data_IF_273971787623
#
_entry.id   IF_273971787623
#
_cell.length_a   1.000
_cell.length_b   1.000
_cell.length_c   1.000
_cell.angle_alpha   90.00
_cell.angle_beta   90.00
_cell.angle_gamma   90.00
#
_symmetry.space_group_name_H-M   'P 1'
#
loop_
_entity.id
_entity.type
_entity.pdbx_description
1 polymer ?
#
# COMPACT_ATOMS: atom_id res chain seq x y z
N UNK A 1 16.25 5.87 -11.36
CA UNK A 1 14.96 5.10 -12.28
C UNK A 1 13.97 5.58 -11.87
N UNK A 2 12.75 5.79 -12.93
CA UNK A 2 11.80 6.52 -12.83
C UNK A 2 11.11 5.53 -11.38
N UNK A 3 10.52 5.96 -10.74
CA UNK A 3 9.66 4.80 -9.60
C UNK A 3 8.54 3.84 -10.27
N UNK A 4 7.91 4.41 -11.02
CA UNK A 4 7.46 3.46 -11.98
C UNK A 4 7.91 2.13 -12.81
N UNK A 5 8.94 2.26 -13.05
CA UNK A 5 10.26 1.26 -13.68
C UNK A 5 10.59 0.65 -12.09
N UNK A 6 10.86 1.28 -11.20
CA UNK A 6 11.16 0.70 -10.12
C UNK A 6 9.95 -0.60 -9.05
N UNK A 7 8.51 0.46 -9.50
CA UNK A 7 7.67 -0.57 -9.02
C UNK A 7 7.44 -1.73 -10.05
N UNK A 8 7.40 -1.83 -11.26
CA UNK A 8 7.38 -2.66 -12.61
C UNK A 8 8.60 -3.50 -12.12
N UNK A 9 9.66 -3.63 -11.66
CA UNK A 9 10.59 -4.38 -11.27
C UNK A 9 10.20 -5.18 -10.42
N UNK A 10 9.91 -5.21 -9.28
CA UNK A 10 8.99 -5.10 -8.05
C UNK A 10 8.25 -6.60 -8.67
N UNK A 11 7.22 -5.83 -9.37
CA UNK A 11 5.93 -6.53 -9.64
C UNK A 11 6.31 -7.92 -10.60
N UNK A 12 7.50 -7.88 -11.61
CA UNK A 12 7.95 -9.00 -12.59
C UNK A 12 9.31 -9.88 -11.98
N UNK A 13 9.72 -9.30 -10.25
CA UNK A 13 10.48 -10.22 -9.64
C UNK A 13 12.07 -9.57 -10.07
N UNK A 14 12.16 -9.19 -10.93
CA UNK A 14 14.13 -8.28 -11.31
C UNK A 14 14.09 -7.20 -9.95
N UNK A 15 13.27 -6.58 -9.33
CA UNK A 15 13.46 -5.91 -7.98
C UNK A 15 12.90 -6.85 -6.95
N UNK A 16 13.99 -7.17 -5.89
CA UNK A 16 12.93 -7.69 -4.75
C UNK A 16 11.72 -6.52 -3.90
N UNK A 17 10.84 -7.42 -3.51
CA UNK A 17 10.36 -6.85 -2.69
C UNK A 17 11.01 -5.65 -1.34
N UNK A 18 10.10 -4.83 -0.98
CA UNK A 18 10.72 -3.89 0.18
C UNK A 18 10.64 -5.31 1.36
N UNK A 19 11.90 -4.95 2.39
CA UNK A 19 11.91 -5.85 3.92
C UNK A 19 11.16 -5.43 4.38
N UNK A 20 10.19 -4.45 4.65
CA UNK A 20 8.68 -4.20 5.30
C UNK A 20 7.49 -5.57 4.83
N UNK A 21 7.29 -4.81 3.41
CA UNK A 21 6.43 -5.90 2.67
C UNK A 21 6.81 -7.66 2.79
N UNK A 22 8.30 -8.00 2.80
CA UNK A 22 8.48 -9.26 2.72
C UNK A 22 8.70 -10.06 4.49
N UNK A 23 8.61 -9.08 5.71
CA UNK A 23 8.20 -9.57 6.76
C UNK A 23 7.16 -9.62 7.01
N UNK A 24 6.22 -8.81 6.68
CA UNK A 24 4.49 -8.99 7.15
C UNK A 24 3.92 -9.44 5.86
N UNK A 25 4.41 -9.70 5.00
CA UNK A 25 4.05 -11.29 4.14
C UNK A 25 3.05 -10.52 3.18
N UNK A 26 3.40 -9.51 2.21
CA UNK A 26 2.54 -8.68 1.89
C UNK A 26 3.56 -8.47 0.45
N UNK A 27 2.85 -8.01 -1.33
CA UNK A 27 3.62 -7.63 -1.82
C UNK A 27 3.09 -6.88 -2.69
N UNK A 28 3.78 -5.57 -3.38
CA UNK A 28 3.30 -5.05 -4.64
C UNK A 28 2.75 -6.05 -5.80
N UNK A 29 1.45 -6.04 -6.13
CA UNK A 29 1.41 -6.69 -7.33
C UNK A 29 0.68 -6.01 -9.03
N UNK A 30 0.47 -5.04 -8.59
CA UNK A 30 0.27 -4.09 -10.33
C UNK A 30 0.59 -2.55 -9.94
N UNK A 31 0.79 -1.81 -10.77
CA UNK A 31 1.33 -0.04 -10.73
C UNK A 31 0.85 -0.01 -12.13
N UNK A 32 0.66 1.32 -12.49
CA UNK A 32 0.49 2.29 -13.10
C UNK A 32 0.84 3.69 -12.40
N UNK A 33 1.05 5.09 -13.27
CA UNK A 33 1.06 6.06 -12.73
C UNK A 33 -0.02 6.25 -12.01
N UNK A 34 0.19 6.57 -10.84
CA UNK A 34 -1.16 7.37 -9.18
C UNK A 34 -1.67 5.94 -8.89
N UNK A 35 -1.31 4.80 -9.35
CA UNK A 35 -2.02 3.71 -9.01
C UNK A 35 -0.76 2.69 -8.37
N UNK A 36 -1.74 1.96 -7.28
CA UNK A 36 -0.42 1.14 -6.40
C UNK A 36 -1.64 -0.11 -6.09
N UNK A 37 -1.32 -1.92 -6.21
CA UNK A 37 -2.09 -2.65 -5.88
C UNK A 37 -1.14 -3.53 -5.14
N UNK A 38 -1.66 -3.55 -4.05
CA UNK A 38 -0.87 -4.61 -2.37
C UNK A 38 -1.17 -5.43 -2.47
N UNK A 39 -1.19 -6.86 -2.28
CA UNK A 39 -1.68 -7.61 -1.74
C UNK A 39 -1.52 -8.91 -0.59
N UNK A 40 -2.61 -9.20 0.25
CA UNK A 40 -1.84 -10.00 1.43
C UNK A 40 -2.85 -11.11 1.11
N UNK A 41 -2.28 -12.40 1.83
CA UNK A 41 -3.11 -13.27 1.82
C UNK A 41 -3.07 -13.76 3.34
N UNK A 42 -3.70 -12.77 4.15
CA UNK A 42 -4.23 -13.50 5.56
C UNK A 42 -3.80 -14.83 6.17
N UNK A 43 -2.86 -14.40 6.60
CA UNK A 43 -2.47 -15.91 8.11
C UNK A 43 -2.42 -15.64 9.52
N UNK A 44 -2.37 -16.27 10.02
CA UNK A 44 -2.20 -16.82 11.62
C UNK A 44 -1.49 -15.59 11.90
N UNK A 45 -0.38 -15.74 11.67
CA UNK A 45 0.92 -14.85 12.00
C UNK A 45 0.43 -12.98 11.85
N UNK A 46 -0.42 -12.91 11.55
CA UNK A 46 -1.15 -11.45 11.43
C UNK A 46 -2.17 -11.52 12.15
N UNK A 47 -2.18 -12.10 13.01
CA UNK A 47 -3.83 -12.54 13.82
C UNK A 47 -2.94 -11.14 15.19
N UNK A 48 -4.13 -10.18 15.50
CA UNK A 48 -3.85 -9.65 16.73
C UNK A 48 -4.69 -10.52 18.15
N UNK A 49 -4.50 -9.98 19.58
CA UNK A 49 -4.95 -10.70 20.33
C UNK A 49 -6.21 -11.26 20.38
N UNK A 50 -7.37 -10.79 19.66
CA UNK A 50 -8.64 -10.83 19.73
C UNK A 50 -8.93 -11.84 18.30
N UNK A 51 -7.95 -12.38 17.52
CA UNK A 51 -7.44 -13.76 16.23
C UNK A 51 -8.31 -13.05 15.13
N UNK A 52 -8.22 -11.70 15.00
CA UNK A 52 -8.19 -11.20 13.60
C UNK A 52 -7.15 -10.22 13.05
N UNK A 53 -7.39 -9.72 11.60
CA UNK A 53 -6.05 -9.54 11.63
C UNK A 53 -5.45 -8.49 11.64
N UNK A 54 -4.33 -7.99 12.43
CA UNK A 54 -3.84 -6.71 13.31
C UNK A 54 -4.04 -5.10 11.97
N UNK A 55 -5.08 -4.29 12.52
CA UNK A 55 -5.45 -3.44 12.01
C UNK A 55 -3.57 -2.44 11.46
N UNK A 56 -2.49 -2.46 12.27
CA UNK A 56 -1.05 -2.00 12.02
C UNK A 56 -0.63 -2.85 10.95
N UNK A 57 -1.11 -4.13 10.20
CA UNK A 57 -0.84 -4.78 8.77
C UNK A 57 -1.45 -4.05 8.00
N UNK A 58 -2.74 -3.89 8.17
CA UNK A 58 -3.35 -3.04 7.07
C UNK A 58 -2.88 -1.68 6.78
N UNK A 59 -2.71 -0.99 7.91
CA UNK A 59 -2.05 0.59 7.83
C UNK A 59 -0.79 0.22 6.98
N UNK A 60 0.39 -0.86 7.12
CA UNK A 60 1.16 -1.22 7.00
C UNK A 60 0.98 -1.06 4.97
N UNK A 61 0.03 -2.20 4.49
CA UNK A 61 -0.14 -2.04 3.02
C UNK A 61 -0.58 -0.51 2.65
N UNK A 62 -1.55 0.17 3.41
CA UNK A 62 -2.11 1.27 3.13
C UNK A 62 -1.19 2.21 2.65
N UNK A 63 -0.02 2.48 4.02
CA UNK A 63 1.08 3.38 3.34
C UNK A 63 2.07 2.84 2.08
N UNK A 64 2.06 1.78 2.65
CA UNK A 64 3.11 1.49 0.99
C UNK A 64 2.00 1.83 -0.33
N UNK A 65 1.08 0.98 -0.39
CA UNK A 65 0.41 1.49 -1.75
C UNK A 65 0.19 2.67 -2.10
N UNK A 66 -0.23 3.67 -0.50
CA UNK A 66 -0.54 5.13 -1.34
C UNK A 66 1.06 6.11 -1.67
N UNK A 67 1.58 5.70 -0.33
CA UNK A 67 2.98 6.28 -0.69
C UNK A 67 3.80 5.96 -2.14
N UNK A 68 3.69 4.77 -2.10
CA UNK A 68 4.51 4.15 -3.91
C UNK A 68 3.17 4.46 -5.14
N UNK A 69 2.09 5.23 -5.01
CA UNK A 69 1.10 5.64 -5.93
C UNK A 69 1.96 7.06 -5.94
N UNK A 70 2.44 8.20 -5.18
CA UNK A 70 2.63 9.16 -5.35
C UNK A 70 4.34 8.59 -6.64
N UNK A 71 4.95 8.19 -5.39
CA UNK A 71 6.38 7.51 -5.89
C UNK A 71 6.26 7.39 -7.27
N UNK A 72 5.49 6.84 -8.23
CA UNK A 72 5.31 6.17 -8.98
C UNK A 72 5.07 8.04 -10.47
N UNK A 73 4.31 8.88 -9.57
CA UNK A 73 4.43 9.94 -10.18
C UNK A 73 5.53 11.18 -10.16
N UNK A 74 6.61 10.77 -9.50
CA UNK A 74 7.75 11.67 -9.30
C UNK A 74 8.82 11.43 -10.02
N UNK A 75 9.96 12.17 -10.78
CA UNK A 75 10.76 12.29 -11.45
C UNK A 75 11.85 11.05 -10.87
N UNK A 76 12.71 10.75 -11.44
CA UNK A 76 13.52 9.81 -10.87
C UNK A 76 14.76 10.37 -9.74
N UNK A 77 14.92 10.10 -9.38
CA UNK A 77 15.80 10.90 -7.79
C UNK A 77 14.91 11.73 -7.27
N UNK A 78 13.87 11.61 -6.75
CA UNK A 78 12.71 12.20 -6.23
C UNK A 78 12.16 11.43 -5.43
N UNK A 79 12.48 11.51 -3.91
CA UNK A 79 12.05 10.48 -2.72
C UNK A 79 10.88 11.34 -2.18
N UNK A 80 10.27 10.09 -1.38
CA UNK A 80 8.74 10.79 -0.38
C UNK A 80 9.51 10.22 0.67
N UNK A 81 8.44 10.86 1.61
CA UNK A 81 8.19 10.14 3.46
C UNK A 81 6.56 10.17 3.25
N UNK A 82 5.87 10.22 4.24
CA UNK A 82 4.53 10.04 5.07
C UNK A 82 4.34 10.60 6.10
N UNK A 83 3.95 12.17 5.95
CA UNK A 83 3.58 12.53 7.12
C UNK A 83 2.05 12.69 7.98
N UNK A 84 1.42 11.87 7.25
CA UNK A 84 0.43 11.46 7.92
C UNK A 84 -0.37 10.15 6.96
N UNK A 85 -0.94 9.20 7.93
CA UNK A 85 -2.13 8.29 7.56
C UNK A 85 -2.88 8.23 8.48
N UNK A 86 -3.72 8.05 7.74
CA UNK A 86 -5.41 8.12 8.59
C UNK A 86 -6.19 6.55 7.92
N UNK A 87 -6.69 5.69 8.75
CA UNK A 87 -7.08 4.40 8.14
C UNK A 87 -8.52 4.35 8.67
N UNK A 88 -9.61 3.91 8.24
CA UNK A 88 -10.53 3.63 8.68
C UNK A 88 -11.17 2.44 8.37
N UNK A 89 -11.48 1.60 9.60
CA UNK A 89 -11.54 0.17 9.41
C UNK A 89 -13.56 0.29 9.38
N UNK A 90 -13.51 -0.77 8.34
CA UNK A 90 -15.04 -1.68 8.37
C UNK A 90 -15.61 -2.74 8.47
N UNK A 91 -14.95 -3.60 8.30
CA UNK A 91 -14.75 -4.84 8.66
C UNK A 91 -13.43 -5.52 9.07
N UNK A 92 -13.62 -6.41 9.62
CA UNK A 92 -12.33 -7.44 9.99
C UNK A 92 -11.98 -8.11 9.23
N UNK A 93 -10.58 -8.72 9.10
CA UNK A 93 -10.02 -9.81 7.85
C UNK A 93 -10.25 -10.89 9.36
N UNK A 94 -9.93 -12.12 8.38
CA UNK A 94 -9.97 -13.33 9.19
C UNK A 94 -8.11 -13.66 8.70
N UNK A 95 -7.79 -14.41 9.37
CA UNK A 95 -6.43 -15.22 9.36
C UNK A 95 -7.22 -16.50 8.59
N UNK A 96 -6.64 -17.04 7.22
CA UNK A 96 -7.27 -17.97 6.53
C UNK A 96 -8.13 -17.40 5.14
N UNK A 97 -8.68 -16.16 4.87
CA UNK A 97 -9.54 -16.17 3.99
C UNK A 97 -8.91 -15.49 3.61
N UNK A 98 -9.20 -15.87 1.78
CA UNK A 98 -9.05 -15.22 0.38
C UNK A 98 -8.43 -13.57 0.41
N UNK A 99 -6.92 -13.60 -0.59
CA UNK A 99 -6.36 -12.49 -0.53
C UNK A 99 -7.36 -10.82 -0.39
N UNK A 100 -6.54 -10.08 0.23
CA UNK A 100 -7.22 -9.10 0.17
C UNK A 100 -6.39 -7.78 -0.58
N UNK A 101 -7.01 -7.00 -0.89
CA UNK A 101 -6.22 -6.16 -2.36
C UNK A 101 -6.25 -4.83 -1.14
N UNK A 102 -5.23 -3.99 -1.47
CA UNK A 102 -5.41 -2.58 -1.04
C UNK A 102 -5.06 -1.64 -2.34
N UNK A 103 -5.76 -0.98 -2.86
CA UNK A 103 -5.70 0.18 -3.59
C UNK A 103 -4.84 1.70 -2.86
N UNK A 104 -3.87 2.00 -3.64
CA UNK A 104 -3.61 3.62 -3.66
C UNK A 104 -3.37 3.79 -4.73
N UNK A 105 -4.21 5.26 -4.39
CA UNK A 105 -4.46 6.00 -5.74
C UNK A 105 -3.66 7.49 -5.12
N UNK A 106 -2.86 8.05 -6.03
CA UNK A 106 -2.42 9.34 -5.79
C UNK A 106 -3.22 10.53 -6.25
N UNK A 107 -3.84 11.59 -5.48
CA UNK A 107 -4.76 12.23 -6.01
C UNK A 107 -4.10 13.51 -6.32
N UNK A 108 -3.13 14.11 -5.91
CA UNK A 108 -2.25 15.98 -5.99
C UNK A 108 -0.78 15.29 -6.09
N UNK A 109 -0.01 15.64 -6.63
CA UNK A 109 1.71 15.60 -6.66
C UNK A 109 1.47 17.45 -6.87
N UNK A 110 1.87 17.98 -5.90
CA UNK A 110 2.68 19.17 -5.56
C UNK A 110 4.39 19.27 -5.54
N UNK A 111 4.80 20.17 -6.10
CA UNK A 111 6.16 20.63 -5.36
C UNK A 111 6.45 19.86 -3.95
N UNK A 112 6.29 19.91 -2.97
CA UNK A 112 6.61 19.69 -1.57
C UNK A 112 5.77 18.42 -0.76
N UNK A 113 4.42 18.53 -1.54
CA UNK A 113 3.54 17.71 -0.80
C UNK A 113 2.71 17.28 -1.85
N UNK A 114 1.91 15.79 -1.72
CA UNK A 114 1.30 15.13 -2.13
C UNK A 114 0.52 14.09 -1.68
N UNK A 115 -0.90 13.81 -2.00
CA UNK A 115 -1.79 13.73 -1.14
C UNK A 115 -2.31 12.01 -1.93
N UNK A 116 -2.62 11.50 -1.14
CA UNK A 116 -3.06 9.87 -1.64
C UNK A 116 -4.06 9.74 -0.63
N UNK A 117 -5.49 8.41 -1.36
CA UNK A 117 -6.48 8.08 -0.92
C UNK A 117 -6.40 6.15 -1.01
N UNK A 118 -6.85 5.73 -0.58
CA UNK A 118 -6.79 4.13 -0.07
C UNK A 118 -8.23 3.58 -0.41
N UNK A 119 -8.11 1.96 -0.88
CA UNK A 119 -9.46 1.13 -0.53
C UNK A 119 -8.59 -0.08 -0.10
N UNK A 120 -9.23 -0.98 0.59
CA UNK A 120 -9.13 -2.35 0.87
C UNK A 120 -10.33 -2.60 0.41
N UNK A 121 -10.42 -3.81 -0.18
CA UNK A 121 -11.14 -4.84 -0.61
C UNK A 121 -10.74 -6.74 -0.28
N UNK A 122 -12.09 -6.97 0.03
CA UNK A 122 -11.57 -8.39 0.21
C UNK A 122 -11.86 -9.32 -1.52
N UNK A 123 -12.21 -10.92 -1.41
CA UNK A 123 -12.13 -11.09 -2.84
C UNK A 123 -13.32 -11.28 -3.28
N UNK A 124 -14.28 -11.14 -2.66
CA UNK A 124 -16.02 -10.74 -3.02
C UNK A 124 -15.59 -9.80 -3.54
N UNK A 125 -15.32 -8.76 -3.86
CA UNK A 125 -15.08 -6.95 -3.77
C UNK A 125 -15.38 -6.26 -2.66
N UNK A 126 -15.93 -6.34 -1.45
CA UNK A 126 -16.89 -5.80 -0.16
C UNK A 126 -15.68 -4.81 0.49
N UNK A 127 -15.95 -3.47 0.63
CA UNK A 127 -14.88 -2.48 1.46
C UNK A 127 -14.66 -2.93 2.48
N UNK A 128 -13.29 -2.91 2.84
CA UNK A 128 -12.69 -3.98 3.96
C UNK A 128 -12.44 -2.10 5.21
N UNK A 129 -11.77 -1.49 4.27
CA UNK A 129 -11.10 -0.33 4.89
C UNK A 129 -11.14 0.67 3.58
N UNK A 130 -10.84 2.19 4.25
CA UNK A 130 -10.79 3.18 3.15
C UNK A 130 -9.20 3.66 4.13
N UNK A 131 -8.38 4.82 3.37
CA UNK A 131 -7.19 5.62 4.16
C UNK A 131 -7.24 6.88 3.09
N UNK A 132 -6.54 7.84 3.70
CA UNK A 132 -5.52 9.01 3.25
C UNK A 132 -4.24 9.12 3.77
N UNK A 133 -3.61 9.56 3.03
CA UNK A 133 -2.23 9.87 3.47
C UNK A 133 -1.86 10.96 2.55
N UNK A 134 -1.21 12.25 3.31
CA UNK A 134 -0.48 12.91 2.53
C UNK A 134 1.05 12.78 3.08
N UNK A 135 1.99 13.49 1.82
CA UNK A 135 3.54 12.66 1.92
C UNK A 135 4.09 14.02 1.65
N UNK A 136 5.72 14.30 2.16
CA UNK A 136 6.28 15.20 1.71
C UNK A 136 7.57 14.50 0.65
N UNK A 137 7.22 15.58 -0.42
CA UNK A 137 8.30 15.27 -1.57
C UNK A 137 9.74 15.91 -1.53
N UNK A 138 10.71 15.08 -1.72
CA UNK A 138 11.93 15.19 -1.07
C UNK A 138 12.36 15.77 -2.60
N UNK A 139 13.09 17.08 -2.49
CA UNK A 139 13.78 17.65 -4.29
C UNK A 139 15.11 18.31 -3.87
#
# INVERSE_FOLDING_TARGET
MHGLDFLRGMIDGSIPQHPTSRTLGFAVTDAREGFVEVCIEPQEFHANAVGSVHGGVLAAMFDTAMGLSVSSTLEAGVGYTTLDLQVRYIRPIQPGQSAVRVHGFCEYTGRRTATARGEARDADGRLIATASSTCLVLR
#
